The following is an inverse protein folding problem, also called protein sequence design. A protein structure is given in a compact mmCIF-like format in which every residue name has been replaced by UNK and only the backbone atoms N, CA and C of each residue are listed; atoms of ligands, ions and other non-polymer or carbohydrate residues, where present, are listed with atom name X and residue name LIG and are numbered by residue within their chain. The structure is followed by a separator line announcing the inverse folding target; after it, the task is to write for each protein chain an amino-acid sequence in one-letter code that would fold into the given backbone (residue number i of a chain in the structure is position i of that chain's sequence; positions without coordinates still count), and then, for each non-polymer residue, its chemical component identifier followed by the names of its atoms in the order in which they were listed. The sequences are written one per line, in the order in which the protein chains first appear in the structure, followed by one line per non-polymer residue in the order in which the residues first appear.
data_IF_679965459264
#
_entry.id   IF_679965459264
#
_cell.length_a   1.000
_cell.length_b   1.000
_cell.length_c   1.000
_cell.angle_alpha   90.00
_cell.angle_beta   90.00
_cell.angle_gamma   90.00
#
_symmetry.space_group_name_H-M   'P 1'
#
loop_
_entity.id
_entity.type
_entity.pdbx_description
1 polymer ?
#
# COMPACT_ATOMS: atom_id res chain seq x y z
N UNK A 1 -15.20 -22.04 25.93
CA UNK A 1 -15.62 -21.83 24.68
C UNK A 1 -15.94 -20.61 23.97
N UNK A 2 -14.99 -20.75 23.06
CA UNK A 2 -14.98 -18.63 22.37
C UNK A 2 -16.29 -18.64 21.81
N UNK A 3 -17.28 -17.52 21.85
CA UNK A 3 -18.42 -17.49 21.10
C UNK A 3 -18.14 -16.44 20.25
N UNK A 4 -16.32 -16.07 19.80
CA UNK A 4 -16.29 -15.39 18.81
C UNK A 4 -16.20 -15.94 17.28
N UNK A 5 -16.47 -15.71 16.59
CA UNK A 5 -16.45 -16.04 15.11
C UNK A 5 -15.07 -16.31 14.74
N UNK A 6 -14.52 -17.54 13.72
CA UNK A 6 -13.30 -18.31 13.44
C UNK A 6 -13.47 -17.39 11.91
N UNK A 7 -12.38 -16.51 11.92
CA UNK A 7 -11.78 -16.42 10.09
C UNK A 7 -11.61 -17.25 9.64
N UNK A 8 -12.35 -17.26 7.90
CA UNK A 8 -11.85 -18.59 7.11
C UNK A 8 -10.24 -18.26 6.97
N UNK A 9 -9.32 -19.26 6.40
CA UNK A 9 -7.85 -19.43 6.63
C UNK A 9 -7.25 -18.29 5.27
N UNK A 10 -8.43 -18.18 4.22
CA UNK A 10 -7.92 -17.72 3.42
C UNK A 10 -7.95 -16.08 3.47
N UNK A 11 -8.60 -15.75 4.38
CA UNK A 11 -8.11 -14.45 4.75
C UNK A 11 -7.43 -14.04 5.92
N UNK A 12 -6.98 -14.95 6.39
CA UNK A 12 -5.34 -14.53 7.61
C UNK A 12 -4.42 -14.09 6.33
N UNK A 13 -3.12 -13.50 6.87
CA UNK A 13 -2.20 -12.91 6.90
C UNK A 13 -1.21 -14.29 6.22
N UNK A 14 -0.34 -14.30 5.47
CA UNK A 14 0.41 -15.53 4.53
C UNK A 14 1.25 -15.62 5.49
N UNK A 15 1.41 -14.54 6.31
CA UNK A 15 2.79 -14.59 7.80
C UNK A 15 1.96 -13.42 8.47
N UNK A 16 3.01 -13.41 9.78
CA UNK A 16 2.77 -12.47 11.09
C UNK A 16 2.91 -11.31 10.55
N UNK A 17 3.36 -10.75 9.37
CA UNK A 17 3.31 -9.51 9.31
C UNK A 17 2.47 -8.27 8.96
N UNK A 18 1.68 -8.15 9.89
CA UNK A 18 0.75 -7.43 9.42
C UNK A 18 0.26 -6.23 10.47
N UNK A 19 1.24 -5.42 10.76
CA UNK A 19 1.26 -4.40 11.55
C UNK A 19 1.23 -2.86 11.19
N UNK A 20 1.38 -2.19 12.09
CA UNK A 20 1.60 -0.54 11.64
C UNK A 20 2.64 -0.57 11.55
N UNK A 21 3.79 -1.04 11.53
CA UNK A 21 4.78 -0.41 10.98
C UNK A 21 5.59 -2.06 10.01
N UNK A 22 5.99 -3.50 10.58
CA UNK A 22 6.09 -4.34 9.80
C UNK A 22 4.92 -5.07 9.10
N UNK A 23 5.06 -5.30 7.82
CA UNK A 23 3.70 -5.54 7.35
C UNK A 23 4.59 -6.42 5.95
N UNK A 24 3.72 -7.24 5.18
CA UNK A 24 4.04 -8.02 4.16
C UNK A 24 4.00 -7.65 2.95
N UNK A 25 5.25 -8.37 2.32
CA UNK A 25 5.72 -7.26 1.02
C UNK A 25 5.20 -8.47 0.29
N UNK A 26 4.36 -8.50 -0.93
CA UNK A 26 4.21 -9.68 -2.03
C UNK A 26 5.48 -9.33 -2.86
N UNK A 27 5.64 -10.87 -3.55
CA UNK A 27 6.37 -10.72 -4.57
C UNK A 27 6.13 -9.53 -5.53
N UNK A 28 4.92 -9.95 -5.92
CA UNK A 28 4.93 -8.64 -7.29
C UNK A 28 5.22 -7.31 -6.80
N UNK A 29 5.13 -7.10 -5.52
CA UNK A 29 5.18 -5.51 -4.92
C UNK A 29 6.41 -5.13 -5.55
N UNK A 30 7.71 -6.52 -5.22
CA UNK A 30 9.10 -6.34 -5.43
C UNK A 30 9.43 -6.57 -6.71
N UNK A 31 8.92 -6.89 -7.54
CA UNK A 31 9.34 -7.22 -9.17
C UNK A 31 9.12 -5.58 -9.84
N UNK A 32 7.41 -5.04 -9.34
CA UNK A 32 7.42 -3.73 -9.48
C UNK A 32 7.83 -2.57 -9.56
N UNK A 33 8.64 -2.97 -8.18
CA UNK A 33 9.89 -2.13 -7.73
C UNK A 33 10.94 -1.91 -8.31
N UNK A 34 11.71 -3.19 -8.91
CA UNK A 34 12.92 -3.66 -9.62
C UNK A 34 12.96 -3.20 -10.97
N UNK A 35 11.98 -2.87 -11.71
CA UNK A 35 11.79 -2.58 -12.83
C UNK A 35 11.41 -1.19 -12.79
N UNK A 36 10.73 -0.28 -11.85
CA UNK A 36 10.98 0.92 -11.58
C UNK A 36 12.48 1.62 -11.52
N UNK A 37 13.03 1.07 -10.84
CA UNK A 37 14.55 0.93 -9.87
C UNK A 37 15.28 2.19 -10.11
N UNK A 38 15.47 2.81 -11.90
CA UNK A 38 16.12 3.44 -12.14
C UNK A 38 15.72 5.24 -12.49
N UNK A 39 14.05 4.69 -12.24
CA UNK A 39 13.53 6.22 -11.87
C UNK A 39 12.60 6.68 -10.97
N UNK A 40 13.10 5.61 -10.27
CA UNK A 40 12.36 5.89 -8.40
C UNK A 40 13.65 6.23 -7.43
N UNK A 41 14.36 4.80 -7.44
CA UNK A 41 14.79 4.63 -6.32
C UNK A 41 16.27 5.75 -6.28
N UNK A 42 16.27 6.70 -5.16
CA UNK A 42 17.49 7.20 -4.80
C UNK A 42 16.82 8.53 -5.58
N UNK A 43 15.66 8.88 -6.26
CA UNK A 43 15.47 10.19 -6.87
C UNK A 43 14.10 10.59 -5.83
N UNK A 44 14.49 11.94 -5.75
CA UNK A 44 13.81 12.89 -4.82
C UNK A 44 12.07 13.29 -5.26
N UNK A 45 11.86 12.54 -3.94
CA UNK A 45 10.05 13.07 -3.94
C UNK A 45 9.51 14.42 -5.00
N UNK A 46 10.30 15.12 -5.05
CA UNK A 46 10.13 16.63 -5.80
C UNK A 46 9.91 16.11 -7.73
N UNK A 47 10.62 15.10 -7.69
CA UNK A 47 10.62 14.84 -9.46
C UNK A 47 9.46 14.17 -9.55
N UNK A 48 8.99 14.33 -10.94
CA UNK A 48 7.96 14.11 -11.89
C UNK A 48 7.55 12.13 -11.06
N UNK A 49 8.33 11.44 -11.78
CA UNK A 49 8.15 10.18 -11.64
C UNK A 49 7.67 9.44 -10.10
N UNK A 50 8.46 10.42 -9.73
CA UNK A 50 8.22 10.11 -7.61
C UNK A 50 6.77 10.39 -7.75
N UNK A 51 6.39 11.73 -7.52
CA UNK A 51 5.11 12.53 -7.84
C UNK A 51 4.00 11.61 -8.59
N UNK A 52 4.36 10.97 -9.45
CA UNK A 52 3.32 10.42 -10.39
C UNK A 52 2.98 8.73 -9.48
N UNK A 53 3.90 8.17 -8.95
CA UNK A 53 4.01 6.68 -8.41
C UNK A 53 2.67 7.38 -7.13
N UNK A 54 3.39 8.33 -6.18
CA UNK A 54 2.49 8.92 -5.38
C UNK A 54 1.20 9.38 -5.79
N UNK A 55 1.02 9.74 -6.29
CA UNK A 55 -0.54 10.42 -7.57
C UNK A 55 -1.29 9.78 -7.43
N UNK A 56 -0.67 8.11 -8.35
CA UNK A 56 -1.17 6.58 -8.28
C UNK A 56 -1.72 6.11 -7.26
N UNK A 57 -0.95 5.84 -6.23
CA UNK A 57 -1.39 5.83 -4.90
C UNK A 57 -2.49 6.12 -4.19
N UNK A 58 -2.55 7.32 -4.57
CA UNK A 58 -3.92 8.46 -3.80
C UNK A 58 -4.44 8.14 -4.85
N UNK A 59 -4.68 7.78 -5.80
CA UNK A 59 -6.10 7.47 -7.19
C UNK A 59 -6.82 5.96 -6.81
N UNK A 60 -5.79 5.40 -6.22
CA UNK A 60 -5.91 3.74 -6.37
C UNK A 60 -6.78 3.59 -4.88
N UNK A 61 -6.03 4.08 -3.50
CA UNK A 61 -6.95 4.51 -2.86
C UNK A 61 -8.28 5.08 -2.64
N UNK A 62 -8.44 5.87 -3.28
CA UNK A 62 -9.61 6.90 -3.27
C UNK A 62 -10.70 5.96 -4.38
N UNK A 63 -10.58 5.31 -4.88
CA UNK A 63 -11.05 3.87 -5.40
C UNK A 63 -11.50 3.41 -4.27
N UNK A 64 -10.78 2.65 -3.94
CA UNK A 64 -10.85 1.45 -3.28
C UNK A 64 -11.82 1.39 -1.85
N UNK A 65 -11.80 2.72 -1.71
CA UNK A 65 -12.54 2.75 -0.31
C UNK A 65 -13.80 3.71 -0.54
N UNK A 66 -14.06 4.56 -2.03
CA UNK A 66 -14.88 4.97 -2.71
C UNK A 66 -15.10 6.11 -2.05
N UNK A 67 -14.21 7.00 -2.10
CA UNK A 67 -13.81 8.00 -0.92
C UNK A 67 -15.18 8.87 -1.44
N UNK A 68 -15.99 9.55 -1.12
CA UNK A 68 -17.18 10.79 -1.16
C UNK A 68 -16.28 12.17 -1.46
N UNK A 69 -16.97 12.80 -2.43
CA UNK A 69 -16.42 14.26 -3.02
C UNK A 69 -16.06 15.61 -1.45
N UNK A 70 -15.12 15.77 -1.38
CA UNK A 70 -14.27 16.38 -0.59
C UNK A 70 -13.78 15.73 0.86
N UNK A 71 -13.24 14.59 0.69
CA UNK A 71 -12.45 13.76 0.79
C UNK A 71 -10.81 13.93 -0.30
N UNK A 72 -9.72 13.36 0.65
CA UNK A 72 -8.48 13.43 0.33
C UNK A 72 -7.03 12.13 1.14
N UNK A 73 -7.01 11.98 0.40
CA UNK A 73 -5.91 10.50 0.56
C UNK A 73 -4.85 11.56 0.98
N UNK A 74 -4.16 11.30 1.91
CA UNK A 74 -3.04 12.00 3.00
C UNK A 74 -1.95 10.94 2.84
N UNK A 75 -0.60 11.05 2.77
CA UNK A 75 0.19 10.01 3.03
C UNK A 75 1.26 10.72 3.63
N UNK A 76 1.65 9.75 5.05
CA UNK A 76 2.64 10.38 5.98
C UNK A 76 3.19 9.23 6.96
N UNK A 77 3.80 9.74 7.75
CA UNK A 77 4.51 8.92 8.50
C UNK A 77 3.44 7.99 9.50
N UNK A 78 3.79 7.00 9.88
CA UNK A 78 2.82 6.42 11.35
C UNK A 78 3.24 6.62 12.62
#
# INVERSE_FOLDING_TARGET
MSNYPTLPSELLPADGRFGCGPSKVRPAQLDALTRGATSIIGTSHRQLAVKDVVGEVREGLSELFSLPDGYEIVLSLG
#
